data_IF_621368472248
#
_entry.id   IF_621368472248
#
_cell.length_a   1.000
_cell.length_b   1.000
_cell.length_c   1.000
_cell.angle_alpha   90.00
_cell.angle_beta   90.00
_cell.angle_gamma   90.00
#
_symmetry.space_group_name_H-M   'P 1'
#
loop_
_entity.id
_entity.type
_entity.pdbx_description
1 polymer ?
#
# COMPACT_ATOMS: atom_id res chain seq x y z
N UNK A 1 -9.50 -19.25 35.19
CA UNK A 1 -10.77 -19.29 34.82
C UNK A 1 -10.30 -17.27 34.61
N UNK A 2 -9.84 -17.10 33.84
CA UNK A 2 -9.88 -15.43 33.89
C UNK A 2 -11.15 -14.87 32.46
N UNK A 3 -12.06 -13.61 33.24
CA UNK A 3 -12.64 -13.26 32.45
C UNK A 3 -12.08 -12.68 31.07
N UNK A 4 -12.38 -13.75 30.42
CA UNK A 4 -11.87 -12.50 28.80
C UNK A 4 -12.98 -12.01 28.53
N UNK A 5 -12.68 -10.61 28.77
CA UNK A 5 -13.37 -9.12 27.81
C UNK A 5 -14.38 -10.24 26.48
N UNK A 6 -15.32 -10.14 26.74
CA UNK A 6 -16.21 -10.33 25.57
C UNK A 6 -16.50 -9.26 24.79
N UNK A 7 -15.84 -8.72 23.56
CA UNK A 7 -15.99 -7.31 23.46
C UNK A 7 -17.90 -7.36 22.86
N UNK A 8 -18.00 -5.91 23.58
CA UNK A 8 -19.90 -5.63 23.10
C UNK A 8 -20.25 -5.85 21.91
N UNK A 9 -21.36 -6.17 21.68
CA UNK A 9 -21.99 -6.41 20.34
C UNK A 9 -21.89 -5.28 19.71
N UNK A 10 -21.92 -4.29 19.95
CA UNK A 10 -21.26 -3.11 19.25
C UNK A 10 -19.59 -3.09 18.26
N UNK A 11 -19.38 -3.83 18.83
CA UNK A 11 -17.99 -3.62 18.37
C UNK A 11 -17.84 -4.92 17.13
N UNK A 12 -18.51 -5.87 17.83
CA UNK A 12 -18.24 -7.01 17.04
C UNK A 12 -19.21 -6.53 15.39
N UNK A 13 -20.04 -5.71 15.32
CA UNK A 13 -20.73 -4.95 13.72
C UNK A 13 -19.81 -4.67 13.48
N UNK A 14 -18.79 -3.81 13.73
CA UNK A 14 -17.34 -2.64 13.17
C UNK A 14 -16.55 -3.98 12.51
N UNK A 15 -16.32 -5.24 13.22
CA UNK A 15 -15.43 -6.23 12.92
C UNK A 15 -15.98 -6.75 11.58
N UNK A 16 -15.06 -6.51 10.43
CA UNK A 16 -15.05 -8.01 9.14
C UNK A 16 -14.13 -8.41 8.57
N UNK A 17 -14.42 -9.54 9.01
CA UNK A 17 -13.21 -10.82 8.67
C UNK A 17 -12.99 -10.75 6.95
N UNK A 18 -11.87 -10.79 6.30
CA UNK A 18 -11.32 -11.21 5.43
C UNK A 18 -10.04 -11.47 5.18
N UNK A 19 -10.44 -12.83 4.10
CA UNK A 19 -9.66 -13.94 3.85
C UNK A 19 -8.87 -13.35 3.01
N UNK A 20 -7.39 -13.71 3.43
CA UNK A 20 -6.12 -13.30 3.03
C UNK A 20 -5.73 -14.12 1.38
N UNK A 21 -5.24 -13.41 0.47
CA UNK A 21 -4.92 -13.99 -0.94
C UNK A 21 -3.95 -15.07 -0.68
N UNK A 22 -3.12 -15.18 0.25
CA UNK A 22 -1.98 -15.81 0.87
C UNK A 22 -1.62 -17.80 0.46
N UNK A 23 -3.37 -17.77 0.15
CA UNK A 23 -3.36 -19.50 0.48
C UNK A 23 -4.08 -20.42 -0.80
N UNK A 24 -4.01 -21.38 -0.96
CA UNK A 24 -5.15 -22.24 -1.65
C UNK A 24 -5.31 -23.62 -1.51
N UNK A 25 -6.60 -24.11 -1.22
CA UNK A 25 -7.36 -25.34 -1.11
C UNK A 25 -6.91 -26.41 -1.26
N UNK A 26 -6.27 -27.52 -1.46
CA UNK A 26 -5.69 -28.52 -1.96
C UNK A 26 -6.52 -29.85 -0.68
N UNK A 27 -7.49 -30.46 -1.07
CA UNK A 27 -8.03 -31.17 -0.70
C UNK A 27 -8.50 -31.21 0.71
N UNK A 28 -7.30 -31.79 1.59
CA UNK A 28 -7.41 -31.89 2.71
C UNK A 28 -6.29 -30.85 3.40
N UNK A 29 -5.42 -29.91 2.52
CA UNK A 29 -4.48 -29.43 3.29
C UNK A 29 -4.95 -27.54 2.95
N UNK A 30 -4.42 -27.11 3.27
CA UNK A 30 -3.77 -25.72 2.87
C UNK A 30 -2.39 -25.56 2.32
N UNK A 31 -2.35 -24.76 0.72
CA UNK A 31 -1.05 -24.45 0.60
C UNK A 31 -1.13 -23.11 0.57
N UNK A 32 -0.14 -22.55 1.49
CA UNK A 32 0.83 -21.29 1.58
C UNK A 32 1.33 -20.74 0.64
N UNK A 33 1.21 -19.67 0.41
CA UNK A 33 2.10 -18.80 -0.54
C UNK A 33 3.87 -19.16 -0.96
N UNK A 34 4.19 -19.46 0.15
CA UNK A 34 5.36 -19.73 0.31
C UNK A 34 5.77 -21.68 0.31
N UNK A 35 4.54 -22.01 -0.48
CA UNK A 35 4.34 -23.51 -0.46
C UNK A 35 4.71 -24.43 0.73
N UNK A 36 4.17 -23.72 1.88
CA UNK A 36 3.93 -24.44 3.07
C UNK A 36 2.45 -25.13 3.10
N UNK A 37 2.36 -26.25 3.12
CA UNK A 37 1.19 -27.29 3.38
C UNK A 37 0.94 -26.97 5.07
N UNK A 38 -0.44 -26.63 5.18
CA UNK A 38 -0.73 -26.32 6.60
C UNK A 38 -1.87 -27.12 6.55
N UNK A 39 -2.22 -28.65 7.88
CA UNK A 39 -3.62 -29.07 7.65
C UNK A 39 -4.71 -28.01 8.59
N UNK A 40 -5.92 -28.26 7.79
CA UNK A 40 -6.42 -26.85 8.41
C UNK A 40 -8.15 -28.05 8.89
N UNK A 41 -8.60 -28.01 9.91
CA UNK A 41 -9.53 -28.53 10.39
C UNK A 41 -10.61 -28.25 9.90
N UNK A 42 -11.30 -28.96 9.18
CA UNK A 42 -12.62 -29.34 8.61
C UNK A 42 -13.55 -28.20 9.68
N UNK A 43 -13.69 -27.40 10.51
CA UNK A 43 -14.59 -26.27 10.98
C UNK A 43 -13.88 -24.97 10.55
N UNK A 44 -12.17 -24.97 10.99
CA UNK A 44 -11.76 -23.82 9.81
C UNK A 44 -12.29 -23.67 8.55
N UNK A 45 -12.16 -24.82 7.72
CA UNK A 45 -12.48 -24.78 6.27
C UNK A 45 -14.29 -24.29 6.15
N UNK A 46 -15.11 -24.21 7.27
CA UNK A 46 -16.04 -23.83 7.38
C UNK A 46 -16.30 -22.93 7.27
N UNK A 47 -15.31 -21.76 8.27
CA UNK A 47 -15.51 -20.78 8.66
C UNK A 47 -15.26 -20.09 7.35
N UNK A 48 -13.92 -20.31 7.08
CA UNK A 48 -13.48 -20.08 5.93
C UNK A 48 -14.76 -19.78 4.88
N UNK A 49 -15.13 -20.28 4.12
CA UNK A 49 -16.30 -20.46 3.20
C UNK A 49 -17.26 -19.69 3.72
N UNK A 50 -17.57 -19.39 4.55
CA UNK A 50 -18.44 -18.54 5.11
C UNK A 50 -18.21 -16.96 4.95
N UNK A 51 -16.89 -16.91 4.88
CA UNK A 51 -16.71 -15.59 4.91
C UNK A 51 -16.74 -15.03 3.36
N UNK A 52 -17.03 -13.63 3.59
CA UNK A 52 -18.22 -13.22 1.87
C UNK A 52 -17.37 -11.49 1.78
N UNK A 53 -16.32 -11.28 3.19
CA UNK A 53 -15.76 -10.42 3.05
C UNK A 53 -16.65 -8.70 3.11
N UNK A 54 -17.79 -9.19 3.05
CA UNK A 54 -18.82 -7.87 3.43
C UNK A 54 -19.74 -8.02 4.65
N UNK A 55 -20.19 -9.48 5.42
CA UNK A 55 -21.05 -9.84 6.69
C UNK A 55 -19.43 -9.37 7.88
N UNK A 56 -19.97 -8.63 8.78
CA UNK A 56 -19.66 -8.25 10.12
C UNK A 56 -19.70 -9.64 10.81
N UNK A 57 -18.50 -9.52 11.81
CA UNK A 57 -18.17 -10.79 12.37
C UNK A 57 -19.45 -11.07 13.63
N UNK A 58 -20.36 -9.90 13.95
CA UNK A 58 -21.49 -10.27 14.35
C UNK A 58 -22.50 -11.16 13.59
N UNK A 59 -22.60 -10.46 11.89
CA UNK A 59 -23.65 -11.15 10.97
C UNK A 59 -23.30 -12.31 10.84
N UNK A 60 -21.75 -12.88 11.02
CA UNK A 60 -21.60 -14.38 11.12
C UNK A 60 -21.82 -15.27 11.39
N UNK A 61 -21.56 -14.93 13.20
CA UNK A 61 -21.94 -15.48 14.56
C UNK A 61 -23.74 -15.69 14.85
N UNK A 62 -24.47 -14.71 14.09
CA UNK A 62 -26.11 -14.83 14.18
C UNK A 62 -26.21 -15.79 13.10
N UNK A 63 -26.07 -16.23 11.63
CA UNK A 63 -25.92 -17.06 10.48
C UNK A 63 -25.78 -18.27 11.00
N UNK A 64 -24.49 -18.34 11.87
CA UNK A 64 -23.55 -19.61 12.37
C UNK A 64 -22.88 -19.96 13.81
N UNK A 65 -24.02 -20.13 14.59
CA UNK A 65 -24.39 -19.98 16.16
C UNK A 65 -23.25 -20.79 16.35
N UNK A 66 -22.81 -22.22 15.55
CA UNK A 66 -21.32 -22.88 16.34
C UNK A 66 -20.13 -22.34 16.17
N UNK A 67 -20.49 -21.11 15.49
CA UNK A 67 -18.60 -19.95 15.39
C UNK A 67 -18.41 -19.83 16.51
N UNK A 68 -17.47 -19.24 16.88
CA UNK A 68 -17.08 -18.40 18.22
C UNK A 68 -16.55 -17.49 17.46
N UNK A 69 -16.16 -16.50 18.89
CA UNK A 69 -14.98 -15.39 18.01
C UNK A 69 -13.12 -15.98 18.38
N UNK A 70 -12.98 -16.89 19.25
CA UNK A 70 -11.91 -17.59 19.55
C UNK A 70 -11.30 -18.58 18.34
N UNK A 71 -12.93 -18.96 17.29
CA UNK A 71 -12.18 -19.56 16.09
C UNK A 71 -11.85 -18.46 14.94
N UNK A 72 -12.24 -17.61 14.96
CA UNK A 72 -11.96 -16.31 13.74
C UNK A 72 -10.48 -15.62 14.67
N UNK A 73 -10.47 -15.53 16.00
CA UNK A 73 -8.70 -15.38 15.84
C UNK A 73 -7.88 -16.19 15.90
N UNK A 74 -8.13 -17.69 15.95
CA UNK A 74 -7.21 -18.57 15.61
C UNK A 74 -6.87 -18.71 13.94
N UNK A 75 -8.30 -18.11 13.34
CA UNK A 75 -7.64 -18.00 11.77
C UNK A 75 -7.00 -16.71 11.19
N UNK A 76 -7.15 -15.54 12.27
CA UNK A 76 -6.31 -14.28 12.17
C UNK A 76 -4.51 -14.64 12.72
N UNK A 77 -4.62 -15.43 13.90
CA UNK A 77 -3.39 -15.49 14.12
C UNK A 77 -2.39 -16.83 12.80
N UNK A 78 -2.94 -17.66 12.32
CA UNK A 78 -2.97 -18.41 11.37
C UNK A 78 -2.36 -17.73 10.38
N UNK A 79 -2.74 -16.17 10.17
CA UNK A 79 -2.97 -15.25 8.88
C UNK A 79 -3.44 -16.16 7.71
N UNK A 80 -4.86 -16.66 7.91
CA UNK A 80 -6.04 -16.67 7.02
C UNK A 80 -6.61 -15.68 6.68
N UNK A 81 -6.92 -14.93 7.63
CA UNK A 81 -7.93 -13.53 7.35
C UNK A 81 -7.18 -12.90 8.13
N UNK A 82 -8.03 -11.74 8.10
CA UNK A 82 -7.81 -9.94 8.95
C UNK A 82 -9.04 -9.80 9.39
N UNK A 83 -8.80 -9.26 10.47
CA UNK A 83 -9.81 -8.69 11.52
C UNK A 83 -9.58 -7.28 11.40
N UNK A 84 -10.40 -6.70 10.18
CA UNK A 84 -10.21 -4.84 10.02
C UNK A 84 -11.93 -4.50 10.38
N UNK A 85 -11.55 -3.43 11.07
CA UNK A 85 -12.96 -2.40 11.18
C UNK A 85 -13.14 -1.49 9.80
N UNK A 86 -14.08 -1.97 9.40
CA UNK A 86 -14.36 -1.65 7.80
C UNK A 86 -15.69 -0.43 8.34
N UNK A 87 -14.44 0.82 7.99
CA UNK A 87 -15.27 2.65 8.00
C UNK A 87 -16.20 2.73 7.13
N UNK A 88 -18.03 2.90 7.94
CA UNK A 88 -18.87 3.40 6.81
C UNK A 88 -18.35 4.80 6.22
N UNK A 89 -17.66 4.30 4.47
CA UNK A 89 -17.81 5.75 4.12
C UNK A 89 -18.96 6.49 3.71
N UNK A 90 -19.22 7.43 4.05
CA UNK A 90 -20.60 8.48 3.50
C UNK A 90 -20.64 8.86 2.27
N UNK A 91 -21.60 8.19 1.38
CA UNK A 91 -22.14 8.45 0.06
C UNK A 91 -22.41 10.21 -0.01
N UNK A 92 -21.69 11.31 0.28
CA UNK A 92 -21.31 12.51 0.34
C UNK A 92 -20.50 12.55 -0.88
N UNK A 93 -20.62 14.08 -1.53
CA UNK A 93 -19.60 14.60 -3.02
C UNK A 93 -18.00 14.77 -2.17
N UNK A 94 -17.12 14.12 -2.28
CA UNK A 94 -15.75 14.39 -2.07
C UNK A 94 -14.52 14.69 -3.13
N UNK A 95 -13.92 15.56 -2.13
CA UNK A 95 -12.81 15.89 -2.93
C UNK A 95 -11.82 14.88 -3.74
N UNK A 96 -10.80 14.68 -4.63
CA UNK A 96 -10.52 13.78 -4.69
C UNK A 96 -8.86 14.21 -4.65
N UNK A 97 -8.17 12.66 -3.90
CA UNK A 97 -6.50 12.30 -3.95
C UNK A 97 -6.18 11.77 -4.70
N UNK A 98 -5.27 11.92 -5.68
CA UNK A 98 -4.50 10.79 -6.64
C UNK A 98 -3.18 10.71 -5.65
N UNK A 99 -3.04 9.17 -6.15
CA UNK A 99 -1.92 8.87 -5.11
C UNK A 99 -1.07 8.46 -6.65
N UNK A 100 0.44 8.94 -6.78
CA UNK A 100 1.07 8.30 -7.81
C UNK A 100 2.24 7.65 -6.83
N UNK A 101 1.40 6.15 -7.08
CA UNK A 101 2.53 5.08 -6.47
C UNK A 101 3.48 4.74 -7.72
N UNK A 102 4.83 4.51 -7.23
CA UNK A 102 6.21 4.02 -8.49
C UNK A 102 5.38 2.33 -8.43
N UNK A 103 5.60 1.70 -7.64
CA UNK A 103 5.14 0.06 -7.32
C UNK A 103 3.80 0.10 -6.69
N UNK A 104 3.46 -1.18 -6.83
CA UNK A 104 2.30 -1.72 -6.36
C UNK A 104 2.57 -1.75 -4.69
N UNK A 105 2.42 -1.35 -3.78
CA UNK A 105 2.45 -1.20 -2.50
C UNK A 105 3.08 0.24 -1.72
N UNK A 106 3.88 0.66 -2.95
CA UNK A 106 4.52 2.13 -2.01
C UNK A 106 3.47 2.99 -1.43
N UNK A 107 2.64 3.41 -2.29
CA UNK A 107 1.05 3.96 -1.49
C UNK A 107 0.76 3.66 0.03
N UNK A 108 0.69 2.18 -0.10
CA UNK A 108 0.24 1.86 1.35
C UNK A 108 1.50 2.03 2.76
N UNK A 109 2.42 1.45 2.07
CA UNK A 109 3.81 1.86 2.85
C UNK A 109 3.23 3.25 3.71
N UNK A 110 3.63 4.41 2.45
CA UNK A 110 4.18 5.66 3.05
C UNK A 110 2.78 6.15 3.38
N UNK A 111 1.38 5.88 2.66
CA UNK A 111 0.28 6.83 3.28
C UNK A 111 -1.02 6.52 3.70
N UNK A 112 -0.57 5.14 3.91
CA UNK A 112 -2.34 4.44 4.55
C UNK A 112 -2.55 4.94 5.73
N UNK A 113 -1.86 5.96 6.60
CA UNK A 113 -2.08 6.14 8.21
C UNK A 113 -3.50 7.67 7.65
N UNK A 114 -2.37 8.31 6.72
CA UNK A 114 -3.52 9.24 5.94
C UNK A 114 -4.85 9.20 5.01
N UNK A 115 -4.63 8.10 4.42
CA UNK A 115 -5.81 7.10 3.64
C UNK A 115 -6.82 7.04 4.81
N UNK A 116 -6.38 6.05 5.67
CA UNK A 116 -7.63 5.35 6.75
C UNK A 116 -7.96 6.82 7.70
N UNK A 117 -7.80 8.01 8.61
CA UNK A 117 -7.81 9.52 8.81
C UNK A 117 -8.77 10.04 7.96
N UNK A 118 -8.73 10.22 6.33
CA UNK A 118 -9.15 10.93 5.53
C UNK A 118 -10.32 10.04 4.15
N UNK A 119 -10.52 8.81 4.86
CA UNK A 119 -11.63 7.61 4.03
C UNK A 119 -13.35 8.80 3.69
N UNK A 120 -13.22 9.86 4.58
CA UNK A 120 -14.93 10.33 4.95
C UNK A 120 -14.26 11.56 4.53
N UNK A 121 -13.85 12.17 4.09
CA UNK A 121 -13.35 13.42 3.47
C UNK A 121 -12.87 13.33 2.07
N UNK A 122 -12.67 12.46 1.67
CA UNK A 122 -11.36 12.32 0.49
C UNK A 122 -11.92 10.69 -0.24
N UNK A 123 -11.88 11.06 -1.70
CA UNK A 123 -12.20 9.95 -2.48
C UNK A 123 -10.53 9.54 -3.24
N UNK A 124 -10.00 8.44 -2.69
CA UNK A 124 -8.58 8.34 -3.06
C UNK A 124 -8.46 7.65 -4.52
N UNK A 125 -7.62 7.90 -4.97
CA UNK A 125 -7.18 7.26 -6.66
C UNK A 125 -5.78 6.82 -6.41
N UNK A 126 -5.41 5.41 -6.52
CA UNK A 126 -3.92 5.32 -6.61
C UNK A 126 -3.96 4.80 -8.03
N UNK A 127 -2.76 5.01 -8.43
CA UNK A 127 -2.05 4.94 -9.94
C UNK A 127 -0.69 4.13 -9.37
N UNK A 128 -0.45 3.14 -9.84
CA UNK A 128 0.61 2.62 -9.55
C UNK A 128 0.73 2.14 -10.98
N UNK A 129 1.83 2.99 -11.23
CA UNK A 129 2.61 3.60 -12.54
C UNK A 129 3.63 2.41 -13.44
N UNK A 130 4.28 1.73 -12.34
CA UNK A 130 4.93 0.22 -12.84
C UNK A 130 4.32 -0.70 -12.42
N UNK A 131 2.61 -0.58 -12.97
CA UNK A 131 2.21 -1.88 -12.82
C UNK A 131 2.33 -3.13 -13.39
N UNK A 132 3.56 -3.31 -14.01
CA UNK A 132 4.28 -4.98 -14.22
C UNK A 132 5.35 -4.77 -13.16
N UNK A 133 5.34 -5.51 -12.65
CA UNK A 133 6.25 -6.35 -11.72
C UNK A 133 6.06 -8.07 -11.43
N UNK A 134 7.89 -8.47 -11.21
CA UNK A 134 7.97 -9.94 -10.78
C UNK A 134 8.26 -9.93 -9.12
N UNK A 135 8.80 -8.84 -9.07
CA UNK A 135 9.19 -9.01 -7.30
C UNK A 135 8.50 -9.38 -6.43
N UNK A 136 9.30 -10.57 -5.57
CA UNK A 136 8.71 -10.93 -4.46
C UNK A 136 9.68 -11.95 -3.46
N UNK A 137 9.57 -11.58 -2.56
CA UNK A 137 10.28 -12.39 -1.70
C UNK A 137 9.88 -13.89 -1.50
N UNK A 138 9.35 -14.12 -2.22
CA UNK A 138 9.22 -15.70 -2.08
C UNK A 138 9.84 -16.22 -3.71
N UNK A 139 10.79 -15.35 -4.11
CA UNK A 139 11.47 -15.92 -5.69
C UNK A 139 12.05 -17.51 -5.65
N UNK A 140 12.33 -17.91 -4.79
CA UNK A 140 12.90 -18.85 -4.55
C UNK A 140 11.77 -20.64 -4.38
N UNK A 141 10.64 -20.13 -4.55
CA UNK A 141 9.59 -20.80 -4.88
C UNK A 141 8.25 -20.96 -6.19
N UNK A 142 8.71 -20.32 -7.14
CA UNK A 142 7.91 -19.84 -7.61
C UNK A 142 8.45 -20.77 -9.56
N UNK A 143 7.47 -21.06 -10.00
CA UNK A 143 7.42 -21.64 -11.05
C UNK A 143 7.02 -20.13 -12.01
N UNK A 144 8.47 -19.62 -13.18
CA UNK A 144 8.27 -18.34 -14.02
C UNK A 144 7.01 -18.08 -14.22
N UNK A 145 6.06 -18.39 -14.37
CA UNK A 145 4.43 -18.18 -14.47
C UNK A 145 3.70 -17.27 -13.41
N UNK A 146 4.25 -17.34 -11.76
CA UNK A 146 2.98 -17.15 -10.96
C UNK A 146 3.32 -15.62 -10.32
N UNK A 147 4.72 -15.33 -10.55
CA UNK A 147 4.86 -13.96 -9.39
C UNK A 147 4.18 -12.75 -9.82
N UNK A 148 4.01 -12.35 -11.08
CA UNK A 148 3.15 -10.65 -10.93
C UNK A 148 1.96 -10.29 -10.77
N UNK A 149 1.10 -11.76 -10.27
CA UNK A 149 -0.09 -11.72 -9.76
C UNK A 149 -0.35 -11.40 -7.91
N UNK A 150 0.77 -11.87 -6.98
CA UNK A 150 0.33 -11.86 -5.86
C UNK A 150 0.54 -10.43 -5.24
N UNK A 151 1.41 -9.66 -5.57
CA UNK A 151 1.44 -8.17 -5.02
C UNK A 151 0.29 -7.61 -5.46
N UNK A 152 -0.44 -7.58 -6.48
CA UNK A 152 -1.83 -7.20 -7.52
C UNK A 152 -2.79 -7.74 -6.58
N UNK A 153 -2.71 -8.60 -6.15
CA UNK A 153 -4.18 -9.25 -5.23
C UNK A 153 -3.99 -8.88 -3.56
N UNK A 154 -2.93 -8.50 -3.06
CA UNK A 154 -2.20 -8.22 -1.94
C UNK A 154 -2.38 -6.48 -2.10
N UNK A 155 -2.57 -5.47 -2.79
CA UNK A 155 -2.87 -4.13 -3.02
C UNK A 155 -4.45 -4.09 -3.54
N UNK A 156 -4.93 -4.76 -4.44
CA UNK A 156 -6.74 -5.02 -4.56
C UNK A 156 -7.08 -5.00 -3.50
N UNK A 157 -6.28 -6.14 -2.72
CA UNK A 157 -7.44 -6.01 -0.81
C UNK A 157 -6.91 -5.02 -0.11
N UNK A 158 -5.69 -4.64 -0.01
CA UNK A 158 -5.74 -3.03 0.31
C UNK A 158 -6.42 -2.18 0.32
N UNK A 159 -6.57 -1.86 -1.43
CA UNK A 159 -7.98 -0.79 -1.79
C UNK A 159 -8.96 -1.21 -1.24
N UNK A 160 -9.61 -2.61 -1.19
CA UNK A 160 -10.81 -3.34 -0.83
C UNK A 160 -10.98 -2.70 1.00
N UNK A 161 -10.09 -2.99 1.64
CA UNK A 161 -10.20 -2.90 2.89
C UNK A 161 -9.63 -1.06 3.00
N UNK A 162 -9.63 -0.33 2.63
CA UNK A 162 -10.02 1.23 2.04
C UNK A 162 -10.73 1.85 1.46
N UNK A 163 -11.85 1.28 0.63
CA UNK A 163 -12.76 1.38 0.20
C UNK A 163 -12.19 2.27 -1.80
N UNK A 164 -11.26 1.80 -1.90
CA UNK A 164 -10.40 2.33 -3.24
C UNK A 164 -11.33 1.79 -4.14
N UNK A 165 -12.30 2.39 -4.76
CA UNK A 165 -12.61 1.89 -6.23
C UNK A 165 -12.03 2.10 -7.50
N UNK A 166 -11.06 3.02 -7.20
CA UNK A 166 -10.19 3.79 -8.35
C UNK A 166 -9.15 3.76 -8.50
N UNK A 167 -8.44 2.46 -7.94
CA UNK A 167 -7.11 2.10 -8.27
C UNK A 167 -6.99 1.59 -9.81
N UNK A 168 -5.60 1.86 -10.63
CA UNK A 168 -5.28 1.21 -11.72
C UNK A 168 -3.79 1.34 -11.23
N UNK A 169 -3.44 -0.08 -12.26
CA UNK A 169 -2.39 -0.36 -12.68
C UNK A 169 -1.76 -0.32 -14.36
N UNK A 170 -1.09 0.48 -14.14
CA UNK A 170 -0.66 1.24 -15.64
C UNK A 170 0.73 0.03 -16.21
N UNK A 171 0.25 0.11 -17.63
CA UNK A 171 1.33 -1.24 -18.34
C UNK A 171 2.92 -1.34 -17.96
N UNK A 172 3.50 -0.47 -17.52
CA UNK A 172 4.63 0.04 -17.71
C UNK A 172 5.56 -0.95 -16.49
N UNK A 173 6.41 -1.50 -17.22
CA UNK A 173 7.29 -2.59 -16.11
C UNK A 173 8.30 -1.72 -15.52
N UNK A 174 8.13 -2.71 -14.26
CA UNK A 174 9.06 -2.01 -13.22
C UNK A 174 10.77 -2.23 -13.68
N UNK A 175 11.82 -1.72 -13.43
CA UNK A 175 12.97 -1.47 -13.59
C UNK A 175 13.89 -2.79 -13.53
N UNK A 176 14.09 -3.88 -12.43
CA UNK A 176 14.11 -5.23 -12.72
C UNK A 176 14.17 -5.91 -13.88
N UNK A 177 12.58 -5.90 -14.70
CA UNK A 177 12.38 -6.27 -15.96
C UNK A 177 12.94 -5.74 -17.19
N UNK A 178 13.62 -4.30 -16.93
CA UNK A 178 13.85 -3.45 -18.36
C UNK A 178 15.40 -3.66 -18.29
N UNK A 179 15.76 -4.36 -19.87
CA UNK A 179 17.04 -5.08 -20.26
C UNK A 179 18.18 -3.74 -19.54
N UNK A 180 17.90 -2.35 -19.83
CA UNK A 180 18.72 -1.53 -19.60
C UNK A 180 19.44 -1.35 -18.17
N UNK A 181 18.49 -2.41 -17.22
CA UNK A 181 19.14 -2.25 -15.70
C UNK A 181 19.56 -3.85 -15.67
N UNK A 182 19.63 -4.51 -16.39
CA UNK A 182 20.22 -5.78 -15.72
C UNK A 182 21.80 -6.08 -15.42
N UNK A 183 22.26 -4.83 -15.39
CA UNK A 183 23.66 -4.75 -14.96
C UNK A 183 24.28 -3.38 -13.97
N UNK A 184 22.87 -2.80 -14.02
CA UNK A 184 22.87 -1.19 -13.28
C UNK A 184 22.18 -1.19 -11.99
N UNK A 185 22.44 -0.42 -10.64
CA UNK A 185 21.93 -0.18 -9.63
C UNK A 185 21.00 -0.08 -10.08
N UNK A 186 19.41 -0.23 -9.09
CA UNK A 186 18.50 0.07 -9.50
C UNK A 186 17.75 0.96 -8.21
N UNK A 187 18.61 1.00 -7.43
CA UNK A 187 18.51 1.46 -5.90
C UNK A 187 19.83 2.39 -5.51
N UNK A 188 19.46 2.87 -4.91
CA UNK A 188 20.92 3.57 -4.08
C UNK A 188 21.66 4.37 -5.64
N UNK A 189 20.72 4.80 -6.85
CA UNK A 189 21.58 5.14 -7.70
C UNK A 189 22.46 6.14 -7.57
N UNK A 190 23.53 6.27 -7.85
CA UNK A 190 24.50 7.56 -7.88
C UNK A 190 24.24 8.48 -9.09
N UNK A 191 23.43 7.81 -9.85
CA UNK A 191 23.17 8.59 -11.30
C UNK A 191 22.00 10.06 -10.88
N UNK A 192 22.02 11.02 -11.69
CA UNK A 192 21.37 12.08 -11.52
C UNK A 192 19.84 11.85 -12.45
N UNK A 193 18.62 12.45 -11.60
CA UNK A 193 17.88 12.47 -12.36
C UNK A 193 18.05 12.95 -13.97
N UNK A 194 18.34 13.96 -14.61
CA UNK A 194 18.23 14.14 -15.70
C UNK A 194 19.15 12.70 -16.60
N UNK A 195 19.86 12.34 -16.11
CA UNK A 195 20.73 11.25 -16.88
C UNK A 195 19.33 10.16 -16.61
N UNK A 196 18.91 9.77 -15.93
CA UNK A 196 18.00 8.75 -15.55
C UNK A 196 16.88 9.16 -16.71
N UNK A 197 16.25 9.84 -16.90
CA UNK A 197 15.13 10.49 -17.90
C UNK A 197 16.02 10.56 -18.97
N UNK A 198 16.87 11.13 -19.27
CA UNK A 198 17.86 10.59 -21.21
C UNK A 198 17.64 9.54 -21.30
N UNK A 199 18.44 8.47 -20.23
CA UNK A 199 18.55 7.05 -21.10
C UNK A 199 17.19 6.30 -21.24
N UNK A 200 15.97 6.79 -20.28
CA UNK A 200 14.41 6.24 -20.27
C UNK A 200 13.64 7.21 -20.83
N UNK A 201 13.78 8.33 -21.52
CA UNK A 201 13.35 9.57 -22.73
C UNK A 201 11.81 9.02 -22.78
N UNK A 202 12.11 7.85 -23.96
CA UNK A 202 10.47 7.23 -24.29
C UNK A 202 9.48 7.17 -23.38
N UNK A 203 9.83 6.07 -22.26
CA UNK A 203 9.26 5.42 -21.55
C UNK A 203 8.65 6.92 -20.18
N UNK A 204 9.60 7.46 -20.31
CA UNK A 204 9.42 8.89 -19.57
C UNK A 204 8.38 10.39 -20.17
N UNK A 205 7.99 10.24 -21.17
CA UNK A 205 7.05 10.34 -22.00
C UNK A 205 6.04 10.21 -21.98
N UNK A 206 6.14 8.76 -21.79
CA UNK A 206 4.82 8.18 -22.22
C UNK A 206 3.91 8.10 -20.76
N UNK A 207 4.97 7.92 -19.90
CA UNK A 207 4.60 7.84 -18.24
C UNK A 207 3.70 9.69 -17.59
N UNK A 208 4.57 10.77 -18.63
CA UNK A 208 4.28 11.96 -18.44
C UNK A 208 2.73 12.18 -19.14
N UNK A 209 2.81 11.53 -19.93
CA UNK A 209 1.32 11.66 -21.10
C UNK A 209 0.21 10.95 -20.36
N UNK A 210 0.41 9.78 -19.79
CA UNK A 210 -0.54 8.98 -18.81
C UNK A 210 -1.23 9.73 -17.73
N UNK A 211 0.01 10.15 -17.11
CA UNK A 211 -0.15 10.97 -15.53
C UNK A 211 -0.89 11.98 -15.89
N UNK A 212 -0.90 13.12 -16.85
CA UNK A 212 -1.40 14.00 -17.60
C UNK A 212 -2.59 13.80 -17.83
N UNK A 213 -3.91 12.63 -18.28
CA UNK A 213 -5.01 12.53 -19.32
C UNK A 213 -5.20 11.60 -17.82
N UNK A 214 -4.91 11.14 -16.97
CA UNK A 214 -5.47 11.00 -15.44
C UNK A 214 -5.81 11.94 -14.83
N UNK A 215 -5.19 12.93 -14.69
CA UNK A 215 -5.18 13.66 -13.77
C UNK A 215 -6.30 14.91 -14.38
N UNK A 216 -6.07 15.57 -15.72
CA UNK A 216 -7.15 16.08 -16.73
C UNK A 216 -8.67 15.66 -15.97
N UNK A 217 -8.51 14.32 -16.43
CA UNK A 217 -10.10 13.17 -16.51
C UNK A 217 -10.63 13.40 -14.72
N UNK A 218 -9.79 13.13 -13.52
CA UNK A 218 -10.16 12.96 -12.25
C UNK A 218 -9.97 14.33 -11.46
N UNK A 219 -9.59 15.02 -12.00
CA UNK A 219 -9.31 16.49 -11.63
C UNK A 219 -9.37 16.92 -9.65
N UNK A 220 -8.10 16.04 -9.36
CA UNK A 220 -7.70 15.52 -8.00
C UNK A 220 -7.37 17.03 -7.29
N UNK A 221 -8.09 17.56 -6.08
CA UNK A 221 -7.87 18.58 -5.06
C UNK A 221 -6.46 18.34 -4.62
N UNK A 222 -5.56 16.99 -4.47
CA UNK A 222 -3.78 16.73 -4.08
C UNK A 222 -4.09 15.75 -5.04
N UNK A 223 -2.39 16.07 -5.18
CA UNK A 223 -1.51 14.56 -5.78
C UNK A 223 -0.59 14.36 -4.96
N UNK A 224 -0.41 13.28 -4.32
CA UNK A 224 0.93 12.78 -3.87
C UNK A 224 1.90 12.04 -4.73
N UNK A 225 2.96 12.47 -4.75
CA UNK A 225 4.14 11.51 -5.64
C UNK A 225 5.27 11.28 -4.63
N UNK A 226 6.11 9.75 -4.85
CA UNK A 226 7.28 10.07 -4.13
C UNK A 226 8.56 11.39 -3.96
N UNK A 227 8.96 11.80 -3.23
CA UNK A 227 10.15 12.66 -3.12
C UNK A 227 11.01 11.63 -3.55
N UNK A 228 11.69 10.25 -4.00
CA UNK A 228 12.39 10.17 -4.12
C UNK A 228 13.63 9.23 -3.39
N UNK A 229 13.25 8.71 -2.39
CA UNK A 229 14.29 8.38 -1.29
C UNK A 229 14.56 7.63 -1.52
N UNK A 230 16.18 7.00 -1.33
CA UNK A 230 15.95 5.87 -1.38
C UNK A 230 16.99 5.45 -3.02
N UNK A 231 16.84 6.49 -4.37
CA UNK A 231 16.50 6.87 -4.87
C UNK A 231 16.72 5.53 -6.05
N UNK A 232 15.67 4.93 -5.99
CA UNK A 232 14.99 3.73 -6.90
C UNK A 232 14.96 4.66 -8.48
N UNK A 233 14.93 4.13 -9.23
CA UNK A 233 15.21 4.64 -10.47
C UNK A 233 13.89 5.01 -10.94
N UNK A 234 12.39 3.95 -11.16
CA UNK A 234 11.74 4.30 -10.58
C UNK A 234 10.45 5.44 -10.06
N UNK A 235 11.15 5.30 -9.14
CA UNK A 235 10.23 6.40 -8.29
C UNK A 235 10.94 8.17 -8.78
N UNK A 236 11.97 7.91 -9.23
CA UNK A 236 12.64 9.22 -9.57
C UNK A 236 12.26 9.81 -10.82
N UNK A 237 11.75 8.42 -11.86
CA UNK A 237 10.80 8.73 -12.88
C UNK A 237 9.59 9.16 -13.00
N UNK A 238 8.67 8.35 -11.94
CA UNK A 238 7.33 9.10 -11.40
C UNK A 238 7.19 10.65 -10.64
N UNK A 239 8.34 10.79 -9.83
CA UNK A 239 8.45 12.11 -9.83
C UNK A 239 8.53 13.29 -10.40
N UNK A 240 9.64 12.18 -11.61
CA UNK A 240 9.87 13.65 -12.29
C UNK A 240 8.92 14.21 -13.44
N UNK A 241 8.43 12.83 -13.88
CA UNK A 241 6.58 12.92 -14.56
C UNK A 241 6.08 14.05 -14.47
N UNK A 242 5.56 14.19 -12.51
CA UNK A 242 4.68 15.08 -12.08
C UNK A 242 5.43 16.33 -11.68
N UNK A 243 6.93 16.10 -11.79
CA UNK A 243 7.51 17.96 -11.81
C UNK A 243 7.25 18.72 -13.09
N UNK A 244 7.52 17.70 -14.00
CA UNK A 244 7.86 18.63 -15.36
C UNK A 244 6.04 18.92 -15.78
N UNK A 245 4.91 18.70 -15.30
CA UNK A 245 4.14 19.69 -15.49
C UNK A 245 3.56 20.60 -14.30
N UNK A 246 4.20 21.51 -14.60
CA UNK A 246 4.12 22.91 -13.63
C UNK A 246 2.68 23.30 -13.44
N UNK A 247 1.89 23.39 -13.99
CA UNK A 247 0.52 23.29 -13.59
C UNK A 247 0.26 22.58 -12.31
N UNK A 248 0.75 21.09 -11.85
CA UNK A 248 0.46 20.52 -10.95
C UNK A 248 0.89 21.06 -9.61
N UNK A 249 2.02 21.94 -9.43
CA UNK A 249 2.83 22.50 -8.49
C UNK A 249 1.68 22.97 -7.11
N UNK A 250 0.88 23.71 -7.67
CA UNK A 250 -0.02 24.07 -6.52
C UNK A 250 -0.90 22.81 -5.60
N UNK A 251 -1.17 21.82 -5.92
CA UNK A 251 -1.64 20.39 -5.92
C UNK A 251 -0.90 19.27 -5.92
N UNK A 252 0.72 19.58 -5.64
CA UNK A 252 1.24 18.40 -5.62
C UNK A 252 1.76 18.53 -4.44
N UNK A 253 2.16 17.05 -3.72
CA UNK A 253 2.93 16.80 -2.78
C UNK A 253 4.12 15.61 -2.86
N UNK A 254 4.96 15.78 -1.79
CA UNK A 254 5.62 14.72 -2.02
C UNK A 254 5.89 13.88 -0.76
N UNK A 255 5.58 12.40 -0.92
CA UNK A 255 5.41 11.86 0.54
C UNK A 255 6.46 11.36 0.83
N UNK A 256 6.85 10.91 1.94
CA UNK A 256 8.47 10.27 2.90
C UNK A 256 8.34 8.55 2.43
N UNK A 257 8.58 7.83 1.18
CA UNK A 257 8.80 6.69 0.90
C UNK A 257 9.29 5.62 1.86
N UNK A 258 8.05 5.15 2.62
CA UNK A 258 8.96 3.96 2.77
C UNK A 258 9.11 2.17 2.17
N UNK A 259 10.03 1.86 2.63
CA UNK A 259 10.73 1.63 3.66
C UNK A 259 12.11 2.34 3.48
N UNK A 260 12.18 2.98 2.80
CA UNK A 260 13.66 3.69 2.17
C UNK A 260 13.86 4.65 3.16
N UNK A 261 12.68 5.76 4.15
CA UNK A 261 13.30 6.54 4.87
C UNK A 261 14.16 5.78 5.91
N UNK A 262 14.18 4.49 6.19
CA UNK A 262 14.76 4.34 7.55
C UNK A 262 16.24 4.30 7.00
N UNK A 263 16.28 3.88 5.97
CA UNK A 263 18.12 4.01 5.47
C UNK A 263 18.81 4.93 4.74
N UNK A 264 17.44 6.05 4.20
CA UNK A 264 18.29 6.73 3.62
C UNK A 264 18.16 8.01 3.95
N UNK A 265 18.80 9.12 3.43
CA UNK A 265 18.31 10.57 4.09
C UNK A 265 17.77 11.29 2.79
N UNK A 266 16.89 12.01 3.32
CA UNK A 266 16.08 13.12 2.82
C UNK A 266 16.80 14.00 1.57
N UNK A 267 17.29 14.90 2.33
CA UNK A 267 17.92 16.13 2.24
C UNK A 267 18.54 16.48 0.70
N UNK A 268 19.19 15.36 0.13
CA UNK A 268 19.46 15.19 -1.36
C UNK A 268 18.27 15.17 -2.42
N UNK A 269 17.43 14.55 -1.96
CA UNK A 269 16.16 14.63 -2.98
C UNK A 269 15.05 15.76 -2.55
N UNK A 270 15.12 16.52 -0.90
CA UNK A 270 14.69 17.79 -1.26
C UNK A 270 15.22 18.95 -1.91
N UNK A 271 16.73 18.92 -1.79
CA UNK A 271 17.39 19.62 -2.61
C UNK A 271 17.68 19.62 -4.14
N UNK A 272 17.35 18.95 -4.85
CA UNK A 272 16.97 18.55 -6.39
C UNK A 272 15.79 18.86 -6.60
N UNK A 273 14.55 18.52 -5.46
CA UNK A 273 13.40 19.07 -6.12
C UNK A 273 13.45 20.71 -5.67
N UNK A 274 14.05 21.17 -5.12
CA UNK A 274 14.02 22.86 -5.06
C UNK A 274 14.51 23.17 -6.24
N UNK A 275 16.22 22.88 -6.23
CA UNK A 275 16.82 23.62 -7.73
C UNK A 275 16.22 23.32 -8.54
N UNK A 276 15.59 22.16 -9.01
CA UNK A 276 15.04 21.97 -10.34
C UNK A 276 13.89 22.80 -10.11
N UNK A 277 13.39 22.90 -9.44
CA UNK A 277 11.79 23.85 -9.34
C UNK A 277 11.79 25.44 -9.55
N UNK A 278 13.20 25.47 -8.54
CA UNK A 278 13.35 26.72 -8.11
C UNK A 278 12.01 27.00 -7.01
N UNK A 279 11.59 26.14 -6.60
CA UNK A 279 10.70 26.57 -5.02
C UNK A 279 11.12 25.63 -3.96
N UNK A 280 10.90 26.63 -2.79
CA UNK A 280 11.37 25.53 -1.74
C UNK A 280 9.60 24.88 -1.38
N UNK A 281 10.07 23.56 -0.56
CA UNK A 281 9.60 22.58 0.09
C UNK A 281 9.22 23.00 1.37
N UNK A 282 7.79 23.14 2.06
CA UNK A 282 7.26 22.88 3.34
C UNK A 282 7.15 21.45 3.92
N UNK A 283 7.72 20.91 4.76
CA UNK A 283 8.02 20.11 5.51
C UNK A 283 6.01 19.75 5.51
N UNK A 284 5.41 19.07 6.27
CA UNK A 284 4.27 18.29 6.48
C UNK A 284 4.23 17.03 7.27
N UNK A 285 3.60 16.94 8.53
CA UNK A 285 3.37 16.07 9.21
C UNK A 285 1.73 15.88 9.14
N UNK A 286 1.49 14.58 9.37
CA UNK A 286 -0.04 14.47 9.35
C UNK A 286 0.09 13.26 10.76
N UNK A 287 -0.78 13.94 12.07
CA UNK A 287 -0.85 12.79 12.77
C UNK A 287 -1.82 11.42 12.53
N UNK A 288 -0.93 10.08 12.86
CA UNK A 288 -1.82 9.06 12.30
C UNK A 288 -2.07 7.85 13.81
N UNK A 289 -1.93 8.42 15.09
CA UNK A 289 -1.71 7.85 16.05
C UNK A 289 -2.96 7.31 16.55
N UNK A 290 -4.27 7.81 16.03
CA UNK A 290 -5.61 7.01 16.22
C UNK A 290 -5.69 5.62 15.05
N UNK A 291 -4.63 6.11 13.85
CA UNK A 291 -4.93 5.05 12.45
C UNK A 291 -3.67 4.16 12.50
N UNK A 292 -2.81 4.16 13.44
CA UNK A 292 -1.60 3.13 13.77
C UNK A 292 -1.73 1.62 13.76
N UNK A 293 -2.92 1.36 14.62
CA UNK A 293 -3.04 -0.30 14.15
C UNK A 293 -3.64 -0.67 13.00
N UNK A 294 -4.37 0.14 12.85
CA UNK A 294 -5.10 0.07 11.11
C UNK A 294 -3.75 -0.30 9.40
N UNK A 295 -2.98 0.91 10.03
CA UNK A 295 -1.62 1.46 9.27
C UNK A 295 -1.35 0.00 9.28
N UNK A 296 -0.61 -0.70 10.31
CA UNK A 296 0.15 -1.69 11.26
C UNK A 296 -1.22 -3.29 9.75
N UNK A 297 -2.13 -3.25 10.17
CA UNK A 297 -2.70 -4.30 9.37
C UNK A 297 -2.72 -4.34 7.70
N UNK A 298 -2.84 -3.20 7.64
CA UNK A 298 -2.17 -2.86 5.99
C UNK A 298 -0.87 -3.47 5.39
N UNK A 299 -0.45 -2.87 6.22
CA UNK A 299 1.71 -3.30 6.00
C UNK A 299 1.30 -4.95 6.06
N UNK A 300 1.08 -5.81 6.93
CA UNK A 300 0.79 -6.89 7.01
C UNK A 300 0.11 -7.70 6.04
N UNK A 301 -0.44 -7.10 5.11
CA UNK A 301 -1.60 -7.74 3.79
C UNK A 301 -0.15 -7.99 2.90
N UNK A 302 1.25 -7.01 2.47
CA UNK A 302 1.88 -7.31 1.82
C UNK A 302 2.74 -8.10 2.11
N UNK A 303 2.55 -9.96 2.58
CA UNK A 303 3.57 -10.51 2.76
C UNK A 303 4.67 -10.87 1.91
N UNK A 304 4.39 -10.98 0.55
CA UNK A 304 5.11 -11.16 -0.76
C UNK A 304 6.36 -9.69 -0.63
N UNK A 305 6.33 -8.79 -0.04
CA UNK A 305 6.81 -7.35 0.16
C UNK A 305 7.70 -7.10 1.19
N UNK A 306 6.89 -7.62 2.15
CA UNK A 306 7.74 -7.07 3.86
C UNK A 306 7.63 -8.33 4.71
N UNK A 307 8.69 -8.48 5.28
CA UNK A 307 9.07 -9.50 6.30
C UNK A 307 8.71 -8.19 7.77
N UNK A 308 7.76 -9.49 8.76
CA UNK A 308 7.91 -8.68 9.75
C UNK A 308 8.44 -7.56 10.75
N UNK A 309 9.73 -7.83 10.76
CA UNK A 309 10.96 -6.62 10.89
C UNK A 309 10.92 -5.02 10.33
N UNK A 310 10.67 -5.52 9.05
CA UNK A 310 10.29 -3.80 8.37
C UNK A 310 9.16 -3.70 8.12
N UNK A 311 8.26 -4.35 9.05
CA UNK A 311 6.85 -3.48 8.89
C UNK A 311 6.75 -2.71 10.63
N UNK A 312 7.46 -3.46 11.15
CA UNK A 312 7.73 -2.85 12.82
C UNK A 312 8.70 -1.75 12.83
N UNK A 313 10.01 -1.92 12.08
CA UNK A 313 11.07 -0.48 11.65
C UNK A 313 10.30 0.65 11.02
N UNK A 314 8.81 0.29 9.99
CA UNK A 314 8.27 1.16 9.22
C UNK A 314 6.97 1.88 10.46
N UNK A 315 6.82 1.23 11.61
CA UNK A 315 5.70 1.47 12.56
C UNK A 315 6.45 2.88 13.52
N UNK A 316 7.96 1.85 13.99
CA UNK A 316 9.05 2.80 14.88
C UNK A 316 9.24 4.33 13.98
N UNK A 317 9.51 3.84 12.53
CA UNK A 317 9.99 5.47 11.95
C UNK A 317 8.77 6.17 11.72
N UNK A 318 7.57 6.02 12.07
CA UNK A 318 5.93 6.68 12.20
C UNK A 318 6.03 7.53 13.73
N UNK A 319 6.53 6.86 14.60
CA UNK A 319 6.84 7.07 16.05
C UNK A 319 7.89 8.25 16.45
N UNK A 320 7.12 9.44 16.70
CA UNK A 320 7.03 10.69 17.47
C UNK A 320 8.13 10.69 18.92
N UNK A 321 6.92 10.40 19.29
CA UNK A 321 7.17 9.84 20.91
C UNK A 321 6.11 8.54 21.26
N UNK A 322 6.03 8.48 22.51
CA UNK A 322 5.03 7.29 23.43
C UNK A 322 3.70 6.62 22.18
N UNK A 323 2.95 8.31 22.31
CA UNK A 323 1.76 8.81 22.45
C UNK A 323 1.49 9.05 20.69
N UNK A 324 2.33 9.44 19.96
CA UNK A 324 1.98 10.16 18.66
C UNK A 324 2.60 9.53 17.15
N UNK A 325 2.29 9.48 16.86
CA UNK A 325 2.73 8.58 15.33
C UNK A 325 2.36 10.09 14.06
N UNK A 326 3.28 10.05 12.93
CA UNK A 326 3.15 10.87 11.64
C UNK A 326 3.72 10.39 10.51
N UNK A 327 2.99 10.83 9.56
CA UNK A 327 3.34 10.62 8.42
C UNK A 327 3.58 11.80 7.56
N UNK A 328 4.76 11.98 7.11
CA UNK A 328 5.37 13.19 6.52
C UNK A 328 5.24 13.22 4.53
N UNK A 329 5.08 14.51 4.52
CA UNK A 329 4.97 14.51 3.31
C UNK A 329 5.40 16.25 2.87
N UNK A 330 5.75 16.91 2.00
CA UNK A 330 6.23 17.84 1.35
C UNK A 330 5.48 18.52 0.18
N UNK A 331 4.91 19.58 0.83
CA UNK A 331 4.88 20.43 -0.67
C UNK A 331 5.32 22.03 -1.14
N UNK A 332 4.90 22.49 -2.13
CA UNK A 332 5.55 23.86 -2.30
C UNK A 332 5.24 24.89 -1.84
N UNK A 333 6.11 25.81 -1.38
CA UNK A 333 5.38 26.77 -0.45
C UNK A 333 4.79 27.84 -0.80
#
# INVERSE_FOLDING_TARGET
MSDKYCPKKEQLNKITPIVLPHYSFEKDDVMFMNFRKKKIDSRSKQILKSINGRDSLYEILLKQPQFTIEDFSKLEESGFIILCELKYVTDKVKNKIVILSPHADDAIFSLSGLMIKYLNNFEFHIINIFGHQDFTLYNDFADDKIESNFVHKEERLAWFVLYIQNGVFLPFKDAAMRLSYSDRPIINSDVDSKTIIHFEKELFEDICSQINALIKTIKPAYIFCPLGIGRHVDHIIVREAAIANKNLYKTLCFYEESPYMISFDRAGEINEVEIKTQKKLKKRKIDISNEISEKRKLLNLYKSQLKKFQVNAMIRHSQADDLHYYETYWKFR
#
